data_IF_725538175840
#
_entry.id   IF_725538175840
#
_cell.length_a   1.000
_cell.length_b   1.000
_cell.length_c   1.000
_cell.angle_alpha   90.00
_cell.angle_beta   90.00
_cell.angle_gamma   90.00
#
_symmetry.space_group_name_H-M   'P 1'
#
loop_
_entity.id
_entity.type
_entity.pdbx_description
1 polymer ?
#
# COMPACT_ATOMS: atom_id res chain seq x y z
N UNK A 1 -16.11 -19.51 -6.37
CA UNK A 1 -14.91 -18.69 -6.20
C UNK A 1 -14.85 -17.72 -6.96
N UNK A 2 -14.75 -16.18 -6.95
CA UNK A 2 -14.14 -15.21 -8.09
C UNK A 2 -12.63 -15.55 -9.15
N UNK A 3 -12.55 -16.55 -10.05
CA UNK A 3 -11.31 -16.08 -10.17
C UNK A 3 -10.99 -15.42 -11.29
N UNK A 4 -9.88 -14.57 -11.51
CA UNK A 4 -9.59 -13.91 -12.42
C UNK A 4 -8.16 -14.46 -13.02
N UNK A 5 -8.18 -13.78 -14.38
CA UNK A 5 -6.80 -14.23 -15.38
C UNK A 5 -5.48 -13.33 -14.61
N UNK A 6 -4.75 -13.94 -14.02
CA UNK A 6 -3.33 -13.23 -14.03
C UNK A 6 -2.61 -12.74 -14.27
N UNK A 7 -2.39 -12.94 -15.81
CA UNK A 7 -1.70 -12.64 -16.73
C UNK A 7 -2.72 -11.68 -17.51
N UNK A 8 -3.32 -11.52 -17.65
CA UNK A 8 -4.59 -10.09 -18.28
C UNK A 8 -4.48 -9.39 -17.49
N UNK A 9 -4.72 -9.44 -16.08
CA UNK A 9 -4.88 -8.43 -14.95
C UNK A 9 -3.42 -7.70 -14.94
N UNK A 10 -2.48 -8.33 -14.63
CA UNK A 10 -0.90 -7.93 -14.82
C UNK A 10 -0.63 -7.04 -15.84
N UNK A 11 -1.19 -7.75 -16.90
CA UNK A 11 -0.78 -6.79 -18.58
C UNK A 11 -1.41 -5.31 -18.53
N UNK A 12 -2.91 -5.43 -18.14
CA UNK A 12 -3.58 -4.18 -17.68
C UNK A 12 -3.02 -3.40 -17.26
N UNK A 13 -3.03 -3.70 -15.79
CA UNK A 13 -2.11 -2.67 -15.02
C UNK A 13 -0.84 -2.14 -15.47
N UNK A 14 0.16 -3.27 -15.91
CA UNK A 14 1.51 -2.14 -16.37
C UNK A 14 1.03 -1.60 -17.71
N UNK A 15 0.43 -1.52 -18.81
CA UNK A 15 -0.04 -0.65 -19.81
C UNK A 15 -0.63 0.33 -19.32
N UNK A 16 -1.67 0.92 -18.00
CA UNK A 16 -1.96 1.46 -17.84
C UNK A 16 -0.78 2.29 -17.24
N UNK A 17 -0.40 1.82 -16.12
CA UNK A 17 1.03 2.27 -15.39
C UNK A 17 2.28 2.91 -15.99
N UNK A 18 2.27 1.94 -17.11
CA UNK A 18 3.00 2.79 -18.33
C UNK A 18 3.11 3.69 -18.92
N UNK A 19 1.74 4.21 -19.29
CA UNK A 19 0.91 5.18 -20.18
C UNK A 19 0.94 6.26 -19.19
N UNK A 20 0.49 6.20 -17.88
CA UNK A 20 1.16 7.03 -16.59
C UNK A 20 2.11 7.91 -17.27
N UNK A 21 3.58 6.97 -16.64
CA UNK A 21 4.75 6.98 -16.27
C UNK A 21 5.67 7.96 -17.88
N UNK A 22 5.23 7.17 -19.45
CA UNK A 22 4.95 8.07 -20.22
C UNK A 22 4.66 9.92 -20.37
N UNK A 23 3.23 10.27 -19.97
CA UNK A 23 2.94 11.33 -19.32
C UNK A 23 3.49 12.38 -18.59
N UNK A 24 4.69 12.13 -18.28
CA UNK A 24 5.47 13.04 -17.72
C UNK A 24 5.93 14.50 -17.82
N UNK A 25 4.91 15.39 -18.33
CA UNK A 25 4.78 16.92 -18.14
C UNK A 25 4.22 17.30 -17.77
N UNK A 26 5.47 17.33 -16.17
CA UNK A 26 5.47 17.75 -14.61
C UNK A 26 4.74 18.91 -15.13
N UNK A 27 4.12 19.36 -13.87
CA UNK A 27 3.19 20.43 -13.42
C UNK A 27 4.22 21.74 -13.08
N UNK A 28 4.91 22.52 -13.05
CA UNK A 28 5.90 23.51 -13.01
C UNK A 28 5.68 24.30 -11.79
N UNK A 29 4.63 23.66 -10.75
CA UNK A 29 4.46 24.16 -9.85
C UNK A 29 3.09 23.44 -9.43
N UNK A 30 2.55 22.96 -8.38
CA UNK A 30 1.36 22.54 -7.73
C UNK A 30 1.49 23.19 -6.18
N UNK A 31 1.17 24.15 -5.53
CA UNK A 31 1.54 25.16 -4.88
C UNK A 31 0.68 24.54 -3.18
N UNK A 32 -0.47 23.72 -3.63
CA UNK A 32 -1.35 22.71 -2.64
C UNK A 32 -1.69 21.61 -2.78
N UNK A 33 -2.12 21.12 -1.57
CA UNK A 33 -2.55 19.54 -1.99
C UNK A 33 -3.95 19.32 -3.07
N UNK A 34 -4.07 20.43 -3.06
CA UNK A 34 -5.75 20.17 -3.66
C UNK A 34 -5.53 20.12 -5.67
N UNK A 35 -4.32 21.60 -6.21
CA UNK A 35 -3.84 21.06 -6.86
C UNK A 35 -3.18 19.61 -7.28
N UNK A 36 -2.35 19.35 -6.36
CA UNK A 36 -1.77 17.49 -6.36
C UNK A 36 -2.62 16.69 -6.82
N UNK A 37 -3.96 16.78 -6.03
CA UNK A 37 -4.63 15.30 -6.43
C UNK A 37 -5.56 16.10 -7.72
N UNK A 38 -5.91 17.46 -8.49
CA UNK A 38 -5.98 17.36 -9.36
C UNK A 38 -5.30 17.06 -10.96
N UNK A 39 -3.98 17.18 -10.32
CA UNK A 39 -3.21 17.03 -11.70
C UNK A 39 -3.12 15.31 -11.77
N UNK A 40 -3.14 14.91 -10.78
CA UNK A 40 -2.99 13.10 -10.20
C UNK A 40 -4.19 12.94 -11.37
N UNK A 41 -4.91 13.09 -10.75
CA UNK A 41 -6.56 12.52 -11.56
C UNK A 41 -6.69 12.70 -12.97
N UNK A 42 -6.11 14.34 -13.15
CA UNK A 42 -6.23 14.72 -14.78
C UNK A 42 -4.96 13.72 -15.62
N UNK A 43 -4.06 12.95 -14.95
CA UNK A 43 -3.11 12.09 -15.31
C UNK A 43 -3.46 10.60 -15.70
N UNK A 44 -4.23 10.58 -14.83
CA UNK A 44 -4.35 9.16 -14.85
C UNK A 44 -6.00 8.76 -15.08
N UNK A 45 -6.50 9.60 -15.22
CA UNK A 45 -8.03 9.51 -15.84
C UNK A 45 -8.27 8.35 -16.92
N UNK A 46 -7.94 8.67 -17.91
CA UNK A 46 -7.56 8.25 -19.52
C UNK A 46 -7.16 6.44 -18.59
N UNK A 47 -5.98 6.16 -18.22
CA UNK A 47 -5.06 5.43 -18.08
C UNK A 47 -6.56 4.76 -17.24
N UNK A 48 -6.73 4.85 -16.07
CA UNK A 48 -8.03 4.55 -15.15
C UNK A 48 -9.28 4.29 -15.87
N UNK A 49 -9.68 4.55 -17.06
CA UNK A 49 -10.74 4.44 -17.28
C UNK A 49 -10.70 3.24 -18.92
N UNK A 50 -9.53 3.34 -19.14
CA UNK A 50 -9.16 1.96 -20.15
C UNK A 50 -8.95 0.85 -19.46
N UNK A 51 -8.18 0.91 -18.20
CA UNK A 51 -8.08 -0.39 -17.34
C UNK A 51 -9.57 -0.81 -16.81
N UNK A 52 -10.27 0.12 -16.18
CA UNK A 52 -11.72 -0.26 -16.05
C UNK A 52 -12.76 -0.46 -16.59
N UNK A 53 -12.64 -0.15 -17.92
CA UNK A 53 -13.22 -0.37 -19.34
C UNK A 53 -13.10 -2.08 -19.92
N UNK A 54 -11.63 -2.50 -19.62
CA UNK A 54 -11.17 -3.81 -19.98
C UNK A 54 -11.85 -5.03 -19.19
N UNK A 55 -11.49 -4.02 -17.81
CA UNK A 55 -11.69 -5.78 -16.98
C UNK A 55 -13.67 -5.68 -16.87
N UNK A 56 -13.94 -4.35 -17.16
CA UNK A 56 -15.82 -4.13 -16.62
C UNK A 56 -16.25 -5.32 -18.03
N UNK A 57 -15.40 -5.87 -19.45
CA UNK A 57 -15.86 -6.17 -20.19
C UNK A 57 -15.82 -7.93 -19.80
N UNK A 58 -14.83 -7.87 -18.91
CA UNK A 58 -13.92 -9.41 -18.98
C UNK A 58 -14.46 -10.10 -17.72
N UNK A 59 -14.81 -8.74 -16.82
CA UNK A 59 -15.61 -9.47 -15.39
C UNK A 59 -16.34 -8.81 -15.02
N UNK A 60 -18.09 -8.80 -15.59
CA UNK A 60 -18.89 -7.63 -15.74
C UNK A 60 -19.50 -7.73 -14.39
N UNK A 61 -19.42 -9.12 -13.83
CA UNK A 61 -20.16 -9.51 -12.55
C UNK A 61 -18.98 -8.57 -10.86
N UNK A 62 -17.88 -8.09 -11.58
CA UNK A 62 -17.02 -7.94 -10.29
C UNK A 62 -17.52 -5.53 -10.80
N UNK A 63 -18.05 -5.11 -9.42
CA UNK A 63 -17.80 -3.82 -9.11
C UNK A 63 -16.75 -3.37 -9.44
N UNK A 64 -16.75 -1.64 -9.16
CA UNK A 64 -15.48 -1.06 -9.23
C UNK A 64 -16.16 -0.38 -7.43
N UNK A 65 -15.03 0.06 -6.52
CA UNK A 65 -15.31 1.16 -5.59
C UNK A 65 -14.73 2.15 -5.81
N UNK A 66 -14.91 3.88 -5.65
CA UNK A 66 -14.26 4.67 -5.55
C UNK A 66 -13.48 4.43 -4.31
N UNK A 67 -12.71 5.60 -3.64
CA UNK A 67 -11.50 5.68 -2.99
C UNK A 67 -12.17 5.90 -1.49
N UNK A 68 -13.41 6.11 -1.55
CA UNK A 68 -14.13 6.35 -0.39
C UNK A 68 -15.32 5.81 -0.39
N UNK A 69 -15.71 5.27 -1.03
CA UNK A 69 -17.15 4.27 -1.02
C UNK A 69 -17.06 2.78 -1.03
N UNK A 70 -17.54 2.38 -0.13
CA UNK A 70 -17.54 0.75 0.52
C UNK A 70 -19.12 0.34 -0.57
N UNK A 71 -18.93 -0.69 -1.00
CA UNK A 71 -20.28 -1.45 -1.95
C UNK A 71 -21.21 -1.97 -0.75
N UNK A 72 -22.60 -1.37 -0.79
CA UNK A 72 -23.45 -1.61 -0.28
C UNK A 72 -23.90 -3.21 0.22
N UNK A 73 -23.56 -4.00 -0.54
CA UNK A 73 -23.32 -5.62 -0.17
C UNK A 73 -22.20 -5.79 0.47
N UNK A 74 -22.30 -6.26 1.60
CA UNK A 74 -21.22 -7.01 2.20
C UNK A 74 -20.38 -8.26 1.54
N UNK A 75 -21.36 -9.35 0.58
CA UNK A 75 -20.32 -10.02 -0.59
C UNK A 75 -20.38 -9.53 -1.44
N UNK A 76 -19.90 -8.51 -1.80
CA UNK A 76 -20.26 -8.15 -2.91
C UNK A 76 -18.36 -8.25 -3.36
N UNK A 77 -17.97 -8.51 -4.74
CA UNK A 77 -17.03 -8.47 -5.46
C UNK A 77 -16.55 -7.03 -6.16
N UNK A 78 -15.79 -6.70 -6.03
CA UNK A 78 -15.42 -5.18 -6.56
C UNK A 78 -13.43 -4.62 -6.64
N UNK A 79 -13.53 -4.15 -7.35
CA UNK A 79 -12.04 -3.55 -7.94
C UNK A 79 -11.63 -2.11 -7.29
N UNK A 80 -10.79 -2.40 -6.41
CA UNK A 80 -9.76 -1.01 -5.96
C UNK A 80 -8.66 -0.85 -7.03
N UNK A 81 -8.48 0.21 -7.04
CA UNK A 81 -7.45 0.38 -8.10
C UNK A 81 -6.89 2.40 -7.49
N UNK A 82 -5.64 1.89 -7.25
CA UNK A 82 -5.09 3.36 -7.23
C UNK A 82 -3.97 3.47 -8.54
N UNK A 83 -4.16 4.49 -8.94
CA UNK A 83 -3.25 4.67 -10.45
C UNK A 83 -1.40 5.13 -9.81
N UNK A 84 -1.68 6.22 -8.83
CA UNK A 84 -0.51 6.80 -8.85
C UNK A 84 -0.17 7.16 -7.01
N UNK A 85 -0.31 5.59 -6.42
CA UNK A 85 0.44 5.53 -4.86
C UNK A 85 1.91 6.05 -4.76
N UNK A 86 1.99 6.98 -4.23
CA UNK A 86 2.96 8.13 -3.86
C UNK A 86 3.21 9.03 -4.88
N UNK A 87 1.55 9.95 -5.23
CA UNK A 87 1.23 10.66 -6.43
C UNK A 87 2.32 12.02 -5.56
N UNK A 88 2.94 12.60 -4.39
CA UNK A 88 3.87 13.61 -4.23
C UNK A 88 5.51 13.47 -4.64
N UNK A 89 5.68 12.25 -4.57
CA UNK A 89 7.25 11.43 -5.28
C UNK A 89 6.78 11.72 -6.41
N UNK A 90 5.91 11.10 -7.38
CA UNK A 90 5.79 11.14 -8.77
C UNK A 90 6.01 12.71 -9.13
N UNK A 91 5.17 13.31 -8.61
CA UNK A 91 4.67 14.97 -8.80
C UNK A 91 6.43 15.79 -8.89
N UNK A 92 7.19 15.04 -8.10
CA UNK A 92 8.45 15.85 -7.74
C UNK A 92 9.61 14.90 -8.54
N UNK A 93 9.38 13.93 -9.47
CA UNK A 93 9.76 13.02 -10.37
C UNK A 93 10.88 12.34 -9.60
N UNK A 94 10.14 11.64 -8.16
CA UNK A 94 11.30 10.91 -7.37
C UNK A 94 10.95 9.44 -7.98
N UNK A 95 11.64 8.48 -7.89
CA UNK A 95 11.51 6.98 -8.59
C UNK A 95 10.94 6.44 -7.46
N UNK A 96 9.97 6.85 -6.63
CA UNK A 96 9.22 5.57 -5.31
C UNK A 96 7.69 6.16 -5.58
N UNK A 97 7.17 5.22 -6.76
CA UNK A 97 5.70 5.37 -6.66
C UNK A 97 5.55 3.81 -7.28
N UNK A 98 3.99 3.87 -7.31
CA UNK A 98 3.70 2.78 -7.84
C UNK A 98 2.18 2.71 -8.24
N UNK A 99 1.68 1.67 -8.97
CA UNK A 99 0.00 1.50 -9.06
C UNK A 99 -0.52 0.25 -8.61
N UNK A 100 -1.24 0.06 -8.43
CA UNK A 100 -1.55 -1.08 -7.08
C UNK A 100 -3.37 -1.18 -7.84
N UNK A 101 -3.37 -2.92 -7.59
CA UNK A 101 -5.10 -3.16 -8.01
C UNK A 101 -5.18 -4.31 -6.97
N UNK A 102 -6.66 -4.23 -6.36
CA UNK A 102 -6.83 -5.49 -5.65
C UNK A 102 -8.43 -5.54 -5.82
N UNK A 103 -8.47 -7.17 -6.05
CA UNK A 103 -9.91 -7.39 -5.95
C UNK A 103 -10.39 -8.05 -4.46
N UNK A 104 -11.31 -7.15 -3.55
CA UNK A 104 -11.82 -7.49 -2.77
C UNK A 104 -13.21 -8.32 -2.52
N UNK A 105 -13.54 -9.50 -1.98
CA UNK A 105 -14.32 -10.56 -2.09
C UNK A 105 -15.06 -10.52 -0.59
N UNK A 106 -16.08 -10.02 -0.42
CA UNK A 106 -16.57 -10.00 1.08
C UNK A 106 -15.84 -10.01 2.07
N UNK A 107 -15.48 -8.30 1.61
CA UNK A 107 -14.83 -7.63 2.15
C UNK A 107 -13.46 -7.83 2.66
N UNK A 108 -12.70 -8.92 1.67
CA UNK A 108 -10.94 -9.05 2.05
C UNK A 108 -10.88 -9.50 0.91
N UNK A 109 -9.47 -8.36 0.59
CA UNK A 109 -8.77 -8.67 -0.63
C UNK A 109 -7.91 -10.07 -0.88
N UNK A 110 -8.60 -10.71 -1.82
CA UNK A 110 -8.33 -11.94 -2.43
C UNK A 110 -7.35 -11.73 -3.74
N UNK A 111 -7.29 -11.11 -4.44
CA UNK A 111 -6.26 -10.66 -4.86
C UNK A 111 -5.42 -9.30 -5.45
N UNK A 112 -4.04 -9.09 -5.34
CA UNK A 112 -3.07 -8.00 -5.14
C UNK A 112 -2.46 -8.05 -6.38
N UNK A 113 -1.95 -6.71 -6.85
CA UNK A 113 -1.07 -6.32 -7.60
C UNK A 113 -0.24 -5.22 -7.44
N UNK A 114 1.10 -5.25 -7.37
CA UNK A 114 1.78 -3.74 -7.36
C UNK A 114 2.94 -3.58 -8.20
N UNK A 115 2.53 -2.47 -8.85
CA UNK A 115 3.89 -2.39 -9.90
C UNK A 115 4.34 -0.75 -10.00
N UNK A 116 5.58 -1.30 -9.88
CA UNK A 116 6.79 0.10 -9.75
C UNK A 116 7.55 -0.47 -11.27
N UNK A 117 6.86 1.02 -11.78
CA UNK A 117 7.49 1.43 -13.08
C UNK A 117 9.23 1.83 -13.31
N UNK A 118 9.26 2.21 -12.27
CA UNK A 118 10.55 2.39 -12.41
C UNK A 118 12.07 1.91 -12.30
N UNK A 119 11.60 0.62 -11.53
CA UNK A 119 12.20 -0.42 -11.45
C UNK A 119 11.90 -1.68 -12.63
N UNK A 120 10.48 -1.85 -13.17
CA UNK A 120 10.11 -3.20 -13.88
C UNK A 120 9.51 -3.70 -12.70
N UNK A 121 9.37 -3.73 -11.71
CA UNK A 121 8.88 -4.57 -10.35
C UNK A 121 7.46 -4.41 -10.33
N UNK A 122 7.04 -6.27 -10.67
CA UNK A 122 5.30 -6.44 -10.79
C UNK A 122 5.86 -7.74 -9.52
N UNK A 123 4.89 -7.02 -8.49
CA UNK A 123 4.48 -7.99 -7.08
C UNK A 123 2.95 -8.30 -7.63
N UNK A 124 2.75 -9.54 -7.35
CA UNK A 124 1.63 -10.50 -7.39
C UNK A 124 1.51 -11.49 -6.39
N UNK A 125 -0.07 -11.36 -5.72
CA UNK A 125 -0.11 -12.12 -4.79
C UNK A 125 -2.45 -12.80 -5.00
N UNK A 126 -2.34 -13.93 -5.07
CA UNK A 126 -3.52 -14.69 -4.32
C UNK A 126 -3.82 -15.15 -3.47
N UNK A 127 -4.91 -14.90 -2.91
CA UNK A 127 -5.14 -15.57 -0.88
C UNK A 127 -4.73 -17.41 -1.03
N UNK A 128 -3.56 -17.43 -0.74
CA UNK A 128 -3.71 -18.87 -0.40
C UNK A 128 -2.26 -19.52 -1.46
N UNK A 129 -2.44 -19.22 -2.45
CA UNK A 129 -1.06 -19.06 -3.22
C UNK A 129 0.15 -18.82 -3.33
N UNK A 130 0.54 -17.60 -2.53
CA UNK A 130 2.09 -17.27 -2.00
C UNK A 130 2.29 -15.72 -2.77
N UNK A 131 2.73 -15.13 -3.08
CA UNK A 131 3.47 -14.00 -3.50
C UNK A 131 4.41 -14.18 -4.59
N UNK A 132 4.86 -13.44 -5.18
CA UNK A 132 5.90 -12.96 -6.84
C UNK A 132 6.31 -11.90 -6.95
N UNK A 133 7.26 -11.56 -6.98
CA UNK A 133 8.10 -10.69 -8.00
C UNK A 133 8.82 -11.35 -9.66
N UNK A 134 7.93 -10.55 -10.58
CA UNK A 134 8.47 -10.54 -11.73
C UNK A 134 8.48 -12.02 -11.60
N UNK A 135 7.73 -13.20 -11.43
CA UNK A 135 7.09 -14.02 -11.45
C UNK A 135 7.68 -15.33 -10.48
N UNK A 136 8.79 -14.42 -9.98
CA UNK A 136 10.23 -15.36 -9.02
C UNK A 136 9.55 -15.46 -7.63
N UNK A 137 8.81 -16.53 -6.73
CA UNK A 137 8.19 -16.58 -5.45
C UNK A 137 9.44 -16.01 -4.11
N UNK A 138 8.74 -15.19 -3.47
CA UNK A 138 9.55 -14.16 -2.44
C UNK A 138 8.70 -14.33 -1.20
N UNK A 139 9.64 -13.96 -0.40
CA UNK A 139 8.61 -14.43 0.93
C UNK A 139 9.55 -13.15 2.06
N UNK A 140 9.08 -12.86 3.60
CA UNK A 140 9.29 -11.74 3.92
C UNK A 140 10.76 -12.01 5.02
N UNK A 141 11.67 -11.34 5.36
CA UNK A 141 12.98 -11.42 6.01
C UNK A 141 12.53 -12.49 7.33
N UNK A 142 13.26 -13.44 7.84
CA UNK A 142 13.26 -13.68 9.28
C UNK A 142 14.17 -12.92 10.10
N UNK A 143 14.23 -11.70 10.44
CA UNK A 143 14.51 -11.25 11.45
C UNK A 143 14.31 -11.56 12.88
N UNK A 144 14.66 -11.45 13.69
CA UNK A 144 14.47 -12.13 14.89
C UNK A 144 14.67 -11.03 16.33
N UNK A 145 15.19 -9.89 16.16
CA UNK A 145 15.55 -8.96 16.58
C UNK A 145 15.48 -7.50 16.17
N UNK A 146 14.05 -6.67 16.54
CA UNK A 146 13.72 -5.36 16.20
C UNK A 146 14.92 -4.44 15.91
N UNK A 147 15.95 -4.01 16.88
CA UNK A 147 17.12 -3.19 17.09
C UNK A 147 17.81 -3.26 15.92
N UNK A 148 17.92 -4.85 14.82
CA UNK A 148 18.66 -4.54 13.45
C UNK A 148 17.26 -4.40 12.49
N UNK A 149 16.60 -4.14 12.65
CA UNK A 149 15.37 -3.96 11.47
C UNK A 149 15.16 -2.75 11.04
N UNK A 150 15.14 -2.85 9.79
CA UNK A 150 14.46 -1.55 8.96
C UNK A 150 13.29 -1.50 8.15
N UNK A 151 12.83 -0.31 8.48
CA UNK A 151 11.03 -0.18 8.94
C UNK A 151 11.03 0.60 7.61
N UNK A 152 9.85 0.72 6.86
CA UNK A 152 9.20 1.63 5.89
C UNK A 152 8.16 2.31 6.71
N UNK A 153 7.94 3.86 6.70
CA UNK A 153 6.76 4.24 7.24
C UNK A 153 6.24 5.60 6.34
N UNK A 154 5.37 5.98 6.82
CA UNK A 154 5.30 7.31 6.09
C UNK A 154 4.47 8.04 7.33
N UNK A 155 4.48 9.50 7.05
CA UNK A 155 3.59 10.53 8.36
C UNK A 155 3.10 10.99 7.05
N UNK A 156 1.72 11.28 7.28
CA UNK A 156 0.59 11.72 6.31
C UNK A 156 0.58 13.41 6.39
N UNK A 157 0.74 14.23 5.74
CA UNK A 157 0.69 16.12 6.11
C UNK A 157 -0.42 16.61 6.68
N UNK A 158 -0.12 17.51 7.65
CA UNK A 158 -1.41 17.61 8.39
C UNK A 158 -2.47 18.60 7.64
N UNK A 159 -2.43 18.65 6.41
CA UNK A 159 -3.54 19.24 5.52
C UNK A 159 -4.19 17.92 4.95
N UNK A 160 -3.52 17.03 5.04
CA UNK A 160 -4.28 15.66 4.39
C UNK A 160 -5.21 15.42 5.42
N UNK A 161 -4.39 15.32 6.69
CA UNK A 161 -5.35 14.15 7.99
C UNK A 161 -5.66 15.44 9.40
N UNK A 162 -5.46 16.28 9.18
CA UNK A 162 -5.71 17.35 10.12
C UNK A 162 -4.20 17.15 11.49
N UNK A 163 -4.20 17.94 12.38
CA UNK A 163 -3.32 18.02 13.46
C UNK A 163 -3.43 17.19 14.31
N UNK A 164 -4.58 16.47 14.81
CA UNK A 164 -4.62 15.23 15.53
C UNK A 164 -3.99 14.34 15.23
N UNK A 165 -4.40 13.33 13.97
CA UNK A 165 -3.88 12.17 13.37
C UNK A 165 -2.56 12.30 12.71
N UNK A 166 -1.85 13.67 12.03
CA UNK A 166 -0.62 14.09 12.51
C UNK A 166 0.37 13.87 13.69
N UNK A 167 -0.35 14.65 14.81
CA UNK A 167 0.61 13.98 15.85
C UNK A 167 0.52 13.25 16.36
N UNK A 168 -0.38 12.04 16.51
CA UNK A 168 -0.12 10.43 16.58
C UNK A 168 0.84 9.83 15.96
N UNK A 169 0.71 9.84 14.35
CA UNK A 169 1.84 9.40 13.39
C UNK A 169 3.24 9.76 13.87
N UNK A 170 3.51 11.14 14.22
CA UNK A 170 4.63 11.33 14.67
C UNK A 170 5.14 10.79 16.02
N UNK A 171 4.01 10.72 16.95
CA UNK A 171 4.71 10.21 18.22
C UNK A 171 4.98 8.43 17.91
N UNK A 172 3.85 7.64 17.21
CA UNK A 172 4.06 6.26 17.17
C UNK A 172 5.85 6.43 15.94
N UNK A 173 6.04 7.01 15.29
CA UNK A 173 7.33 7.32 14.75
C UNK A 173 8.23 7.19 15.68
N UNK A 174 8.34 8.36 16.29
CA UNK A 174 8.87 8.37 17.48
C UNK A 174 9.36 7.25 18.45
N UNK A 175 8.38 6.79 18.92
CA UNK A 175 8.53 5.57 20.07
C UNK A 175 9.11 4.25 19.09
N UNK A 176 8.84 3.94 17.79
CA UNK A 176 9.49 3.14 16.94
C UNK A 176 10.95 3.37 16.59
N UNK A 177 11.60 4.63 16.03
CA UNK A 177 12.46 5.01 15.72
C UNK A 177 13.97 4.73 16.69
N UNK A 178 13.65 4.77 17.92
CA UNK A 178 14.03 4.87 19.10
C UNK A 178 14.51 2.52 19.79
N UNK A 179 13.93 2.03 19.10
CA UNK A 179 13.92 0.79 19.15
C UNK A 179 14.35 -0.01 18.02
N UNK A 180 14.37 0.88 16.70
CA UNK A 180 14.91 -0.28 15.42
C UNK A 180 15.72 0.79 15.06
N UNK A 181 16.84 -0.07 14.02
CA UNK A 181 18.09 0.24 13.35
C UNK A 181 17.87 1.23 12.36
N UNK A 182 16.63 1.37 12.12
CA UNK A 182 16.32 2.63 11.26
C UNK A 182 14.94 2.55 10.88
N UNK A 183 14.58 3.75 10.50
CA UNK A 183 12.70 3.93 10.15
C UNK A 183 13.15 4.82 8.70
N UNK A 184 12.90 4.60 7.31
CA UNK A 184 12.55 5.09 5.85
C UNK A 184 11.19 5.71 5.94
N UNK A 185 11.09 6.71 6.05
CA UNK A 185 10.12 7.72 5.48
C UNK A 185 9.98 8.03 4.00
N UNK A 186 9.12 7.36 3.13
CA UNK A 186 9.17 7.12 1.88
C UNK A 186 7.67 7.22 1.70
N UNK A 187 7.34 7.66 0.18
CA UNK A 187 5.81 7.66 -0.17
C UNK A 187 5.66 6.30 -0.84
N UNK A 188 4.66 5.78 -1.30
CA UNK A 188 3.70 4.74 -2.02
C UNK A 188 4.03 3.31 -1.19
N UNK A 189 2.73 4.02 0.37
CA UNK A 189 2.49 2.82 0.73
C UNK A 189 2.70 0.83 0.31
N UNK A 190 1.72 0.91 -0.75
CA UNK A 190 1.60 -0.61 -1.43
C UNK A 190 2.72 -0.34 -2.05
N UNK A 191 4.47 0.06 -2.40
CA UNK A 191 5.38 -0.55 -2.61
C UNK A 191 6.31 -0.94 -1.77
N UNK A 192 6.05 0.18 -0.21
CA UNK A 192 6.97 -0.39 0.80
C UNK A 192 6.16 -1.24 1.37
N UNK A 193 4.98 -2.12 1.07
CA UNK A 193 4.45 -3.24 2.07
C UNK A 193 4.81 -4.39 0.64
N UNK A 194 4.62 -4.01 -0.66
CA UNK A 194 5.58 -5.07 -1.53
C UNK A 194 7.08 -5.28 -1.13
N UNK A 195 7.86 -4.57 -0.60
CA UNK A 195 9.34 -4.39 -0.50
C UNK A 195 9.41 -5.38 1.19
N UNK A 196 8.43 -5.52 1.45
CA UNK A 196 7.87 -5.89 3.04
C UNK A 196 7.77 -7.31 2.45
N UNK A 197 7.30 -7.62 2.04
CA UNK A 197 7.27 -9.02 1.23
C UNK A 197 8.09 -9.67 0.16
N UNK A 198 8.39 -8.83 -0.13
CA UNK A 198 10.10 -9.16 -1.06
C UNK A 198 11.21 -9.31 0.25
N UNK A 199 10.79 -9.14 1.80
CA UNK A 199 11.80 -9.26 2.59
C UNK A 199 13.61 -8.33 2.22
N UNK A 200 13.20 -6.82 1.77
CA UNK A 200 13.63 -5.79 1.59
C UNK A 200 13.73 -5.04 2.40
N UNK A 201 12.56 -4.58 3.25
CA UNK A 201 12.05 -3.79 4.11
C UNK A 201 11.50 -5.15 5.57
N UNK A 202 11.87 -4.95 6.55
CA UNK A 202 11.47 -5.99 7.81
C UNK A 202 10.37 -5.32 8.69
N UNK A 203 9.71 -4.32 8.01
CA UNK A 203 8.54 -3.92 8.52
C UNK A 203 7.63 -3.04 7.55
N UNK A 204 6.66 -2.63 7.73
CA UNK A 204 5.78 -1.11 7.56
C UNK A 204 4.82 -1.37 8.90
N UNK A 205 4.86 0.54 8.89
CA UNK A 205 3.96 1.02 9.75
C UNK A 205 3.26 2.40 9.24
N UNK A 206 1.89 2.49 9.57
CA UNK A 206 0.91 4.00 9.08
C UNK A 206 -0.08 3.89 9.81
N UNK A 207 -0.12 5.37 10.54
CA UNK A 207 -1.37 5.51 11.16
C UNK A 207 -2.71 6.66 9.81
N UNK A 208 -3.81 6.56 9.88
CA UNK A 208 -5.23 6.65 9.26
C UNK A 208 -5.47 6.23 8.41
N UNK A 209 -6.19 6.14 7.68
CA UNK A 209 -7.66 5.28 6.60
C UNK A 209 -7.30 5.50 5.59
N UNK A 210 -6.02 5.92 5.25
CA UNK A 210 -6.21 4.99 3.44
C UNK A 210 -5.90 3.33 3.46
N UNK A 211 -6.95 2.64 3.64
CA UNK A 211 -6.99 1.59 3.22
C UNK A 211 -6.78 0.97 2.06
N UNK A 212 -7.84 1.56 0.95
CA UNK A 212 -7.40 1.34 -0.39
C UNK A 212 -6.06 1.40 -1.10
N UNK A 213 -5.26 2.17 -0.38
CA UNK A 213 -3.67 2.24 -0.60
C UNK A 213 -2.87 0.82 -0.06
N UNK A 214 -3.27 0.51 0.74
CA UNK A 214 -2.68 -0.77 1.56
C UNK A 214 -3.47 -2.16 1.58
N UNK A 215 -4.90 -2.27 0.29
CA UNK A 215 -5.30 -3.38 0.21
C UNK A 215 -4.18 -4.76 -0.61
N UNK A 216 -3.48 -4.12 -1.70
CA UNK A 216 -2.93 -4.58 -2.74
C UNK A 216 -1.73 -5.61 -2.10
N UNK A 217 -0.91 -4.75 -0.76
CA UNK A 217 0.36 -4.48 0.14
C UNK A 217 0.03 -5.33 0.85
N UNK A 218 -0.82 -5.45 1.59
CA UNK A 218 -1.26 -5.79 2.78
C UNK A 218 -1.16 -7.76 2.54
N UNK A 219 -2.11 -7.95 1.27
CA UNK A 219 -2.33 -8.73 0.44
C UNK A 219 -0.85 -9.50 0.40
N UNK A 220 -0.08 -8.97 -0.36
CA UNK A 220 1.17 -9.37 -0.58
C UNK A 220 1.92 -9.82 0.46
N UNK A 221 2.04 -8.94 1.77
CA UNK A 221 2.92 -9.51 2.92
C UNK A 221 2.45 -10.67 3.50
N UNK A 222 0.78 -10.41 3.82
CA UNK A 222 0.15 -12.19 4.41
C UNK A 222 0.60 -12.88 3.39
N UNK A 223 0.76 -13.42 2.12
CA UNK A 223 0.88 -13.95 1.07
C UNK A 223 2.59 -14.61 1.18
N UNK A 224 3.25 -13.19 1.39
CA UNK A 224 5.02 -13.93 1.99
C UNK A 224 5.31 -14.49 3.44
N UNK A 225 4.05 -14.91 4.15
CA UNK A 225 4.57 -15.54 5.22
C UNK A 225 4.65 -14.09 6.24
N UNK A 226 4.27 -13.22 6.11
CA UNK A 226 3.94 -12.14 6.93
C UNK A 226 3.07 -12.13 7.82
N UNK A 227 2.97 -11.04 8.44
CA UNK A 227 2.08 -10.78 9.20
C UNK A 227 1.37 -9.69 9.50
N UNK A 228 0.20 -9.34 8.89
CA UNK A 228 -0.06 -7.90 8.91
C UNK A 228 -1.81 -7.45 9.70
N UNK A 229 -1.95 -6.77 10.48
CA UNK A 229 -2.86 -5.87 11.35
C UNK A 229 -3.16 -4.43 11.41
N UNK A 230 -4.27 -3.80 12.23
CA UNK A 230 -4.46 -2.46 12.65
C UNK A 230 -2.86 -2.34 13.87
N UNK A 231 -3.08 -1.01 14.25
CA UNK A 231 -2.02 -0.77 15.28
C UNK A 231 -2.26 -1.05 16.68
N UNK A 232 -3.26 -1.71 16.98
CA UNK A 232 -3.94 -2.54 18.00
C UNK A 232 -3.91 -3.67 18.16
N UNK A 233 -3.66 -4.61 17.00
CA UNK A 233 -2.74 -5.83 17.16
C UNK A 233 -4.25 -6.52 16.25
N UNK A 234 -5.58 -6.06 15.93
CA UNK A 234 -6.42 -6.73 15.39
C UNK A 234 -6.51 -7.04 13.87
N UNK A 235 -7.18 -7.79 13.23
CA UNK A 235 -7.22 -7.84 12.09
C UNK A 235 -7.44 -6.94 11.01
N UNK A 236 -6.37 -6.44 10.40
CA UNK A 236 -6.93 -5.04 8.94
C UNK A 236 -7.70 -5.44 8.62
N UNK A 237 -8.24 -4.87 8.03
CA UNK A 237 -9.66 -4.07 7.87
C UNK A 237 -9.84 -2.58 7.46
N UNK A 238 -11.43 -2.67 6.47
CA UNK A 238 -11.87 -1.32 6.46
C UNK A 238 -11.86 -0.41 7.12
N UNK A 239 -12.14 -0.75 8.66
CA UNK A 239 -12.01 -0.30 10.02
C UNK A 239 -11.26 0.45 10.74
N UNK A 240 -10.11 -0.44 10.23
CA UNK A 240 -8.63 0.10 10.38
C UNK A 240 -7.91 1.48 11.04
N UNK A 241 -7.66 2.16 11.76
CA UNK A 241 -7.03 3.31 11.65
C UNK A 241 -5.35 3.47 11.85
N UNK A 242 -5.04 2.26 11.02
CA UNK A 242 -3.72 2.11 10.57
C UNK A 242 -3.16 0.96 10.38
N UNK A 243 -2.28 0.23 9.66
CA UNK A 243 -1.29 -0.64 9.79
C UNK A 243 -0.08 -0.99 10.16
N UNK A 244 -0.30 -2.21 10.59
CA UNK A 244 1.39 -2.79 11.00
C UNK A 244 1.79 -3.77 10.43
N UNK A 245 2.61 -4.29 9.21
CA UNK A 245 3.06 -5.20 8.47
C UNK A 245 4.56 -5.64 9.07
N UNK A 246 4.89 -6.87 9.16
CA UNK A 246 6.20 -7.17 9.13
C UNK A 246 6.08 -8.69 8.81
N UNK A 247 6.91 -9.39 8.92
CA UNK A 247 7.54 -10.59 9.44
C UNK A 247 7.02 -11.40 11.13
N UNK A 248 7.03 -12.41 11.33
CA UNK A 248 6.40 -13.14 12.60
C UNK A 248 6.73 -11.96 13.77
N UNK A 249 8.34 -12.44 13.63
CA UNK A 249 8.91 -12.37 14.91
C UNK A 249 9.19 -10.31 14.88
N UNK A 250 9.64 -9.65 14.04
CA UNK A 250 9.38 -8.21 13.77
C UNK A 250 8.27 -7.71 14.63
N UNK A 251 6.82 -8.34 14.11
CA UNK A 251 5.62 -7.87 14.02
C UNK A 251 5.30 -8.02 15.76
N UNK A 252 5.66 -8.94 16.08
CA UNK A 252 5.16 -9.30 17.43
C UNK A 252 5.78 -8.40 18.61
N UNK A 253 6.99 -7.79 18.28
CA UNK A 253 8.09 -6.43 18.82
C UNK A 253 7.50 -5.75 18.83
N UNK A 254 7.23 -5.35 17.47
CA UNK A 254 6.67 -3.68 17.06
C UNK A 254 5.38 -3.34 16.99
N UNK A 255 4.55 -4.32 17.53
CA UNK A 255 3.49 -4.13 17.82
C UNK A 255 2.95 -3.91 19.40
N UNK A 256 4.07 -4.34 20.29
CA UNK A 256 4.24 -3.64 21.64
C UNK A 256 5.20 -2.51 21.62
N UNK A 257 5.69 -2.10 20.88
CA UNK A 257 5.93 -0.69 20.95
C UNK A 257 5.27 0.31 20.13
N UNK A 258 4.33 -0.13 19.02
CA UNK A 258 3.37 0.97 19.13
C UNK A 258 2.02 0.83 19.98
N UNK A 259 1.68 -0.40 20.95
CA UNK A 259 0.64 -0.42 21.97
C UNK A 259 1.30 0.77 23.59
N UNK A 260 2.78 0.60 23.59
CA UNK A 260 3.49 1.58 24.62
C UNK A 260 3.09 2.97 25.12
N UNK A 261 2.21 3.09 25.81
CA UNK A 261 2.32 4.34 26.40
C UNK A 261 3.16 5.63 27.23
N UNK A 262 4.40 4.40 27.25
CA UNK A 262 5.29 4.99 27.82
C UNK A 262 6.17 6.22 26.67
N UNK A 263 6.47 7.40 27.68
CA UNK A 263 7.32 8.48 27.24
C UNK A 263 8.67 7.69 26.84
N UNK A 264 9.41 8.54 25.66
CA UNK A 264 10.46 7.97 25.58
C UNK A 264 11.45 8.69 26.84
N UNK A 265 12.12 7.60 27.21
CA UNK A 265 13.40 7.88 28.72
C UNK A 265 14.71 8.59 27.72
N UNK A 266 14.96 10.01 27.51
CA UNK A 266 16.21 9.93 27.12
C UNK A 266 16.99 9.92 28.01
N UNK A 267 18.03 9.01 27.56
CA UNK A 267 18.86 8.94 28.33
C UNK A 267 20.49 9.80 27.84
#
# INVERSE_FOLDING_TARGET
MITVDTDTCAFLLRAATDQIAASLDRPSQADDIASVIRWVRSRSARAAADLRGQLATRYPDIGWTGEEDMPDDPNAAYWVYDPIDGAYHFLQGLPLWSSSLALVVGGRCVFGIVYDPTSNELFIAREGQGVTLNGERVTTRNKTDLKGAVLGSAVPPIAQVGPEEHAEALRLLERVTGQVFVVRQMASASLQLAYVAAGRLDGYFEVGHDIPDWLAGALLVKEAAGVVTDLSGNGFGWSSNGLLAASPNIHAQLLKVAASAAPIVRA
#
